data_IF_340944576719
#
_entry.id   IF_340944576719
#
_cell.length_a   1.000
_cell.length_b   1.000
_cell.length_c   1.000
_cell.angle_alpha   90.00
_cell.angle_beta   90.00
_cell.angle_gamma   90.00
#
_symmetry.space_group_name_H-M   'P 1'
#
loop_
_entity.id
_entity.type
_entity.pdbx_description
1 polymer ?
#
# COMPACT_ATOMS: atom_id res chain seq x y z
N UNK A 1 11.27 -9.21 3.55
CA UNK A 1 9.63 -9.61 4.46
C UNK A 1 9.49 -11.06 3.69
N UNK A 2 9.07 -11.80 4.25
CA UNK A 2 8.35 -13.24 4.33
C UNK A 2 6.87 -13.06 3.97
N UNK A 3 7.12 -13.31 1.97
CA UNK A 3 5.78 -13.26 0.56
C UNK A 3 5.44 -14.64 -0.05
N UNK A 4 6.12 -15.79 0.57
CA UNK A 4 6.02 -16.69 -0.09
C UNK A 4 4.91 -17.66 -0.28
N UNK A 5 4.04 -17.22 0.85
CA UNK A 5 2.63 -17.54 0.42
C UNK A 5 2.36 -16.80 -1.05
N UNK A 6 2.05 -15.28 -0.95
CA UNK A 6 1.60 -14.68 -1.72
C UNK A 6 2.07 -15.11 -3.28
N UNK A 7 2.88 -16.07 -3.44
CA UNK A 7 3.57 -16.23 -5.02
C UNK A 7 2.42 -17.33 -5.70
N UNK A 8 1.41 -18.23 -4.80
CA UNK A 8 0.49 -19.10 -5.17
C UNK A 8 -0.78 -17.84 -5.13
N UNK A 9 -0.74 -16.68 -4.76
CA UNK A 9 -2.24 -15.74 -5.11
C UNK A 9 -2.26 -15.41 -6.50
N UNK A 10 -3.66 -15.60 -7.25
CA UNK A 10 -3.30 -16.12 -8.58
C UNK A 10 -3.81 -14.22 -9.00
N UNK A 11 -4.00 -13.42 -8.40
CA UNK A 11 -3.67 -11.69 -8.59
C UNK A 11 -2.72 -10.95 -8.37
N UNK A 12 -2.90 -9.51 -9.05
CA UNK A 12 -1.70 -9.06 -8.47
C UNK A 12 -2.00 -8.42 -7.49
N UNK A 13 -0.80 -8.25 -6.90
CA UNK A 13 -0.06 -7.56 -5.23
C UNK A 13 0.78 -7.36 -5.48
N UNK A 14 0.96 -6.10 -4.53
CA UNK A 14 2.40 -5.15 -4.33
C UNK A 14 2.59 -5.03 -3.08
N UNK A 15 3.90 -5.11 -2.49
CA UNK A 15 4.31 -4.65 -1.04
C UNK A 15 4.33 -2.79 -1.18
N UNK A 16 3.68 -2.45 -0.11
CA UNK A 16 3.48 -0.87 0.29
C UNK A 16 4.38 -0.14 1.65
N UNK A 17 4.27 0.86 1.96
CA UNK A 17 4.55 1.63 2.96
C UNK A 17 6.32 1.46 2.69
N UNK A 18 7.11 1.29 4.30
CA UNK A 18 8.11 1.49 4.17
C UNK A 18 9.51 0.30 3.26
N UNK A 19 8.26 -0.47 3.24
CA UNK A 19 9.16 -1.77 3.00
C UNK A 19 9.15 -1.83 1.52
N UNK A 20 8.07 -0.93 0.73
CA UNK A 20 8.03 -0.59 -0.91
C UNK A 20 9.67 0.36 -1.11
N UNK A 21 9.77 1.63 -0.29
CA UNK A 21 11.20 2.59 -0.15
C UNK A 21 12.20 1.18 0.01
N UNK A 22 11.86 0.57 0.91
CA UNK A 22 13.67 0.07 0.69
C UNK A 22 14.00 -0.76 -0.15
N UNK A 23 13.01 -1.31 -0.42
CA UNK A 23 12.93 -2.62 -1.62
C UNK A 23 13.58 -1.68 -2.77
N UNK A 24 12.60 -0.33 -3.19
CA UNK A 24 13.48 0.40 -4.55
C UNK A 24 14.66 0.89 -4.22
N UNK A 25 15.25 1.26 -3.46
CA UNK A 25 16.41 1.80 -2.70
C UNK A 25 17.60 0.75 -2.82
N UNK A 26 17.23 -0.63 -2.36
CA UNK A 26 17.70 -1.99 -2.73
C UNK A 26 18.59 -2.37 -1.19
N UNK A 27 17.93 -1.16 -0.21
CA UNK A 27 18.81 -1.76 1.00
C UNK A 27 17.62 -1.40 2.02
N UNK A 28 17.33 -1.93 3.28
CA UNK A 28 16.50 -1.50 4.71
C UNK A 28 17.68 -0.36 5.31
N UNK A 29 16.61 0.37 4.98
CA UNK A 29 17.34 2.16 6.08
C UNK A 29 17.11 2.02 7.29
N UNK A 30 15.71 1.54 7.51
CA UNK A 30 15.38 2.09 9.25
C UNK A 30 14.47 0.85 9.19
N UNK A 31 14.19 0.44 10.64
CA UNK A 31 12.72 -1.07 11.41
C UNK A 31 11.96 -0.04 10.52
N UNK A 32 10.83 -1.67 10.09
CA UNK A 32 9.87 -1.26 9.94
C UNK A 32 8.79 -2.28 10.91
N UNK A 33 7.21 -1.82 11.17
CA UNK A 33 6.93 -2.16 12.86
C UNK A 33 5.69 -3.31 11.50
N UNK A 34 5.79 -2.90 10.13
CA UNK A 34 4.63 -3.81 9.48
C UNK A 34 4.86 -3.79 8.54
N UNK A 35 4.08 -4.67 7.73
CA UNK A 35 4.02 -5.38 6.05
C UNK A 35 2.42 -5.29 5.60
N UNK A 36 2.95 -3.83 4.53
CA UNK A 36 1.73 -3.56 4.19
C UNK A 36 1.62 -4.27 2.91
N UNK A 37 0.38 -4.49 2.17
CA UNK A 37 0.52 -5.27 0.84
C UNK A 37 -0.46 -4.65 0.02
N UNK A 38 -0.79 -4.24 -1.73
CA UNK A 38 -1.33 -3.75 -1.83
C UNK A 38 -2.23 -4.53 -3.03
N UNK A 39 -3.35 -4.57 -2.83
CA UNK A 39 -4.57 -5.75 -4.16
C UNK A 39 -5.52 -4.47 -4.43
N UNK A 40 -6.24 -5.00 -6.13
CA UNK A 40 -7.27 -4.48 -5.82
C UNK A 40 -8.34 -5.34 -5.67
N UNK A 41 -9.40 -4.25 -5.05
CA UNK A 41 -10.77 -4.42 -4.60
C UNK A 41 -11.25 -5.22 -5.11
N UNK A 42 -11.81 -5.52 -7.05
CA UNK A 42 -12.71 -6.57 -7.73
C UNK A 42 -11.48 -8.22 -6.99
N UNK A 43 -10.69 -8.49 -7.02
CA UNK A 43 -10.31 -9.61 -6.32
C UNK A 43 -10.20 -9.85 -4.59
N UNK A 44 -11.11 -9.09 -3.98
CA UNK A 44 -11.11 -9.41 -2.81
C UNK A 44 -11.46 -10.78 -2.03
N UNK A 45 -12.34 -11.36 -3.03
CA UNK A 45 -13.13 -12.52 -2.66
C UNK A 45 -12.12 -13.58 -3.02
N UNK A 46 -11.31 -13.53 -4.03
CA UNK A 46 -9.89 -14.57 -4.50
C UNK A 46 -9.43 -14.31 -2.99
N UNK A 47 -8.89 -12.84 -2.22
CA UNK A 47 -7.81 -12.88 -1.52
C UNK A 47 -8.48 -13.23 -0.07
N UNK A 48 -9.96 -13.33 0.28
CA UNK A 48 -10.39 -14.12 1.42
C UNK A 48 -10.22 -15.61 1.00
N UNK A 49 -10.10 -15.98 0.19
CA UNK A 49 -10.23 -18.13 -0.20
C UNK A 49 -9.16 -18.09 -0.23
N UNK A 50 -8.15 -17.24 -0.23
CA UNK A 50 -6.56 -17.86 -0.26
C UNK A 50 -6.20 -17.98 0.93
N UNK A 51 -6.73 -17.02 1.85
CA UNK A 51 -6.52 -17.09 3.03
C UNK A 51 -7.49 -18.09 4.00
N UNK A 52 -8.20 -17.91 3.14
CA UNK A 52 -9.28 -19.67 4.15
C UNK A 52 -9.60 -19.68 5.47
N UNK A 53 -9.00 -20.07 6.18
CA UNK A 53 -9.39 -20.49 7.84
C UNK A 53 -8.82 -19.28 8.81
N UNK A 54 -8.17 -18.35 8.19
CA UNK A 54 -7.66 -17.36 8.95
C UNK A 54 -8.73 -16.37 9.47
N UNK A 55 -8.86 -15.21 10.24
CA UNK A 55 -10.18 -14.29 10.80
C UNK A 55 -9.42 -13.41 9.95
N UNK A 56 -10.59 -13.15 9.22
CA UNK A 56 -10.62 -12.00 8.61
C UNK A 56 -11.29 -10.60 8.96
N UNK A 57 -10.65 -9.59 9.28
CA UNK A 57 -11.30 -8.20 9.70
C UNK A 57 -10.66 -6.91 8.73
N UNK A 58 -12.16 -6.16 9.03
CA UNK A 58 -11.64 -5.05 7.81
C UNK A 58 -11.85 -4.03 8.87
N UNK A 59 -11.39 -2.66 8.20
CA UNK A 59 -10.78 -1.44 8.69
C UNK A 59 -11.96 -0.42 9.23
N UNK A 60 -12.96 -0.06 9.85
CA UNK A 60 -14.09 1.00 9.97
C UNK A 60 -13.95 1.76 10.95
N UNK A 61 -12.77 2.74 11.32
CA UNK A 61 -12.57 3.39 12.63
C UNK A 61 -11.93 2.37 13.50
N UNK A 62 -11.62 0.92 13.13
CA UNK A 62 -11.27 0.08 14.55
C UNK A 62 -11.56 -0.99 13.66
N UNK A 63 -11.11 -2.40 14.21
CA UNK A 63 -11.33 -3.22 13.65
C UNK A 63 -12.81 -4.43 13.48
N UNK A 64 -13.01 -4.25 12.56
CA UNK A 64 -14.40 -5.44 12.68
C UNK A 64 -14.22 -6.70 11.76
N UNK A 65 -15.13 -7.70 11.95
CA UNK A 65 -14.97 -8.75 11.39
C UNK A 65 -15.32 -8.48 9.95
N UNK A 66 -15.17 -8.92 9.35
CA UNK A 66 -15.09 -9.65 7.27
C UNK A 66 -15.93 -10.82 7.24
N UNK A 67 -17.03 -10.32 7.45
CA UNK A 67 -18.63 -11.34 7.02
C UNK A 67 -18.33 -11.98 5.64
N UNK A 68 -19.17 -13.22 5.95
CA UNK A 68 -19.21 -14.11 4.83
C UNK A 68 -20.03 -13.96 4.19
N UNK A 69 -19.49 -13.85 2.80
CA UNK A 69 -20.46 -13.26 1.47
C UNK A 69 -20.36 -11.80 1.61
N UNK A 70 -19.87 -10.84 2.95
CA UNK A 70 -19.88 -9.58 2.07
C UNK A 70 -18.87 -8.96 1.23
N UNK A 71 -18.91 -8.26 0.24
CA UNK A 71 -18.40 -7.59 -0.76
C UNK A 71 -17.94 -5.97 0.35
N UNK A 72 -16.70 -5.61 0.46
CA UNK A 72 -16.27 -4.58 1.08
C UNK A 72 -16.48 -3.78 -0.11
N UNK A 73 -17.14 -2.37 0.37
CA UNK A 73 -17.16 -1.47 -0.67
C UNK A 73 -16.55 -0.01 0.05
N UNK A 74 -16.13 1.10 -0.88
CA UNK A 74 -15.91 2.17 -0.63
C UNK A 74 -16.59 2.74 1.40
N UNK A 75 -16.44 3.13 1.91
CA UNK A 75 -14.88 3.94 2.60
C UNK A 75 -14.04 2.68 2.92
N UNK A 76 -14.25 1.70 3.09
CA UNK A 76 -13.51 0.52 3.24
C UNK A 76 -11.85 0.30 2.61
N UNK A 77 -10.88 0.69 3.07
CA UNK A 77 -9.31 0.37 2.71
C UNK A 77 -8.90 -0.78 2.97
N UNK A 78 -9.11 -0.94 3.72
CA UNK A 78 -8.23 -1.91 5.05
C UNK A 78 -8.58 -3.32 5.35
N UNK A 79 -7.74 -4.05 4.92
CA UNK A 79 -8.33 -5.77 5.62
C UNK A 79 -7.22 -6.46 6.38
N UNK A 80 -7.29 -6.86 7.46
CA UNK A 80 -6.44 -7.73 8.52
C UNK A 80 -6.54 -9.43 8.15
N UNK A 81 -5.87 -10.24 7.97
CA UNK A 81 -5.55 -11.50 8.49
C UNK A 81 -4.99 -11.72 9.76
N UNK A 82 -5.58 -12.32 10.72
CA UNK A 82 -4.87 -12.85 11.55
C UNK A 82 -4.32 -14.29 11.59
N UNK A 83 -3.71 -15.34 12.11
CA UNK A 83 -3.55 -16.39 11.99
C UNK A 83 -4.52 -17.26 12.66
N UNK A 84 -5.11 -18.68 12.27
CA UNK A 84 -5.83 -19.13 13.00
C UNK A 84 -5.38 -19.59 14.39
N UNK A 85 -6.76 -19.33 15.16
CA UNK A 85 -6.69 -19.17 17.00
C UNK A 85 -5.97 -17.83 17.33
N UNK A 86 -5.59 -16.56 16.44
CA UNK A 86 -5.38 -15.48 16.93
C UNK A 86 -6.34 -14.50 17.76
N UNK A 87 -7.66 -15.07 17.50
CA UNK A 87 -9.25 -14.48 18.30
C UNK A 87 -9.06 -12.82 17.26
N UNK A 88 -10.05 -12.32 17.88
CA UNK A 88 -10.38 -10.73 17.09
C UNK A 88 -9.03 -9.98 17.79
N UNK A 89 -8.58 -8.80 16.64
CA UNK A 89 -7.57 -7.59 16.85
C UNK A 89 -8.55 -7.24 18.58
N UNK A 90 -6.69 -6.91 19.27
CA UNK A 90 -6.94 -6.10 20.53
C UNK A 90 -7.74 -4.91 20.15
N UNK A 91 -8.14 -3.79 21.58
CA UNK A 91 -8.26 -2.27 20.66
C UNK A 91 -7.72 -1.91 22.13
N UNK A 92 -6.53 -1.41 21.93
CA UNK A 92 -5.27 -1.05 20.75
C UNK A 92 -5.00 -1.93 20.10
N UNK A 93 -5.12 -2.00 18.94
CA UNK A 93 -4.24 -3.12 17.74
C UNK A 93 -2.78 -2.41 17.78
N UNK A 94 -2.17 -3.14 17.83
CA UNK A 94 -0.43 -3.31 17.39
C UNK A 94 -0.25 -4.16 16.16
N UNK A 95 0.38 -3.54 15.25
CA UNK A 95 0.49 -4.26 14.43
C UNK A 95 1.68 -5.49 14.58
N UNK A 96 1.49 -6.61 14.54
CA UNK A 96 2.25 -8.16 13.83
C UNK A 96 2.38 -8.42 12.96
N UNK A 97 4.16 -8.82 13.36
CA UNK A 97 3.98 -9.64 11.84
C UNK A 97 3.68 -10.75 11.19
N UNK A 98 3.35 -12.09 12.04
CA UNK A 98 2.17 -13.00 11.62
C UNK A 98 1.04 -12.63 11.37
N UNK A 99 0.45 -11.24 11.30
CA UNK A 99 -0.66 -10.86 10.65
C UNK A 99 -0.31 -9.71 8.95
N UNK A 100 -1.16 -10.14 8.36
CA UNK A 100 -1.50 -9.32 7.22
C UNK A 100 -2.46 -8.56 6.86
N UNK A 101 -1.86 -7.31 6.71
CA UNK A 101 -2.31 -6.15 6.18
C UNK A 101 -2.51 -6.06 4.97
N UNK A 102 -3.30 -5.54 4.23
CA UNK A 102 -3.65 -5.53 2.84
C UNK A 102 -4.79 -4.33 3.14
N UNK A 103 -4.48 -3.51 2.09
CA UNK A 103 -5.10 -2.25 1.33
C UNK A 103 -5.85 -2.52 -0.41
N UNK A 104 -7.41 -1.98 -0.29
CA UNK A 104 -7.63 -2.24 -0.93
C UNK A 104 -7.16 -0.89 -1.96
N UNK A 105 -7.29 -1.57 -3.47
CA UNK A 105 -6.89 -0.16 -4.41
C UNK A 105 -7.81 -0.44 -5.25
N UNK A 106 -8.61 0.55 -6.06
CA UNK A 106 -9.12 1.10 -7.19
C UNK A 106 -8.81 0.91 -8.53
N UNK A 107 -9.72 0.24 -9.53
CA UNK A 107 -9.11 0.20 -10.82
C UNK A 107 -10.76 0.35 -11.35
N UNK A 108 -10.41 0.93 -12.79
CA UNK A 108 -11.07 1.14 -13.56
C UNK A 108 -10.73 0.81 -14.70
N UNK A 109 -11.22 -0.17 -16.19
CA UNK A 109 -10.16 -0.47 -17.29
C UNK A 109 -9.03 -0.01 -17.29
N UNK A 110 -8.21 -0.84 -16.47
CA UNK A 110 -6.87 -1.01 -16.50
C UNK A 110 -5.88 0.50 -15.98
N UNK A 111 -6.76 1.44 -15.55
CA UNK A 111 -6.89 3.00 -14.88
C UNK A 111 -6.73 2.59 -13.42
N UNK A 112 -5.51 2.77 -12.35
CA UNK A 112 -5.70 2.61 -11.15
C UNK A 112 -6.04 4.19 -10.51
N UNK A 113 -7.14 4.46 -9.69
CA UNK A 113 -7.70 5.14 -9.11
C UNK A 113 -7.19 5.44 -7.51
N UNK A 114 -6.76 6.73 -7.25
CA UNK A 114 -6.63 7.14 -6.11
C UNK A 114 -7.46 7.45 -5.14
N UNK A 115 -7.41 6.98 -4.15
CA UNK A 115 -8.39 7.24 -2.72
C UNK A 115 -7.70 8.43 -2.57
N UNK A 116 -7.10 9.45 -2.57
CA UNK A 116 -6.92 10.84 -1.92
C UNK A 116 -7.39 11.25 -2.74
N UNK A 117 -7.44 11.54 -4.40
CA UNK A 117 -8.41 12.13 -5.00
C UNK A 117 -8.38 11.45 -6.16
N UNK A 118 -9.64 11.05 -6.67
CA UNK A 118 -10.04 10.48 -8.32
C UNK A 118 -9.35 11.11 -9.62
N UNK A 119 -9.15 12.46 -9.64
CA UNK A 119 -8.34 12.77 -10.67
C UNK A 119 -7.31 11.90 -10.78
N UNK A 120 -6.30 11.94 -9.36
CA UNK A 120 -5.22 11.39 -9.73
C UNK A 120 -5.25 9.64 -10.06
N UNK A 121 -4.54 9.87 -10.98
CA UNK A 121 -5.06 8.25 -11.51
C UNK A 121 -3.45 7.83 -12.57
N UNK A 122 -2.98 6.68 -12.76
CA UNK A 122 -2.24 5.76 -13.14
C UNK A 122 -2.70 4.65 -14.60
N UNK A 123 -1.80 4.18 -15.06
CA UNK A 123 -2.32 3.05 -15.23
C UNK A 123 -1.85 1.69 -14.58
N UNK A 124 -2.90 0.50 -14.52
CA UNK A 124 -2.51 -0.57 -13.21
C UNK A 124 -0.90 -1.16 -13.88
N UNK A 125 -0.55 -1.13 -14.92
CA UNK A 125 0.83 -1.29 -15.24
C UNK A 125 2.12 -0.64 -14.70
N UNK A 126 1.55 0.72 -14.59
CA UNK A 126 2.88 1.91 -14.14
C UNK A 126 2.81 1.30 -12.61
N UNK A 127 1.41 1.38 -11.48
CA UNK A 127 1.19 1.22 -10.19
C UNK A 127 2.47 0.62 -9.56
N UNK A 128 2.96 -0.60 -10.07
CA UNK A 128 4.23 -1.95 -9.55
C UNK A 128 5.18 -1.77 -10.12
N UNK A 129 6.33 -2.24 -9.31
CA UNK A 129 7.58 -2.15 -10.63
C UNK A 129 8.08 -3.44 -9.23
N UNK A 130 8.97 -4.27 -10.53
CA UNK A 130 9.59 -5.14 -9.73
C UNK A 130 11.13 -4.69 -8.97
N UNK A 131 11.22 -5.08 -7.73
CA UNK A 131 12.42 -4.85 -6.89
C UNK A 131 13.52 -5.96 -7.80
N UNK A 132 14.84 -5.32 -7.31
CA UNK A 132 16.17 -6.01 -7.22
C UNK A 132 16.48 -7.51 -6.65
N UNK A 133 15.13 -7.95 -5.92
CA UNK A 133 15.15 -9.17 -5.64
C UNK A 133 13.91 -10.49 -5.93
N UNK A 134 13.00 -9.23 -7.02
CA UNK A 134 11.72 -9.76 -7.84
C UNK A 134 10.61 -9.41 -7.49
N UNK A 135 10.17 -9.05 -5.89
CA UNK A 135 9.74 -8.68 -4.97
C UNK A 135 8.64 -7.72 -6.06
N UNK A 136 7.32 -7.85 -6.02
CA UNK A 136 6.28 -6.38 -6.74
C UNK A 136 6.20 -5.51 -5.76
N UNK A 137 6.80 -4.40 -5.62
CA UNK A 137 6.40 -3.20 -4.82
C UNK A 137 5.56 -2.20 -5.46
N UNK A 138 5.14 -1.53 -5.08
CA UNK A 138 4.24 0.07 -5.42
C UNK A 138 4.96 1.01 -5.69
N UNK A 139 4.94 1.74 -6.83
CA UNK A 139 6.21 3.11 -7.01
C UNK A 139 6.62 3.51 -6.02
N UNK A 140 7.95 3.73 -6.19
CA UNK A 140 7.87 5.07 -4.66
C UNK A 140 7.26 6.62 -4.64
N UNK A 141 7.19 6.73 -6.39
CA UNK A 141 5.91 8.31 -6.34
C UNK A 141 4.72 8.14 -6.11
N UNK A 142 4.14 6.85 -5.85
CA UNK A 142 2.58 6.74 -5.29
C UNK A 142 2.72 6.17 -3.86
N UNK A 143 3.68 5.33 -3.67
CA UNK A 143 3.97 5.51 -2.24
C UNK A 143 4.23 6.85 -1.31
N UNK A 144 5.19 7.61 -2.01
CA UNK A 144 5.02 9.33 -1.47
C UNK A 144 3.86 9.58 -1.73
N UNK A 145 3.02 9.53 -2.54
CA UNK A 145 1.80 10.59 -2.20
C UNK A 145 0.74 10.26 -0.90
N UNK A 146 0.96 8.95 -0.79
CA UNK A 146 0.61 8.61 0.30
C UNK A 146 1.15 9.37 1.69
N UNK A 147 2.40 9.05 1.35
CA UNK A 147 2.80 9.88 3.12
C UNK A 147 3.39 11.20 2.78
N UNK A 148 2.95 12.04 1.79
CA UNK A 148 2.77 13.29 1.87
C UNK A 148 1.93 14.13 2.81
N UNK A 149 1.14 12.77 3.34
CA UNK A 149 -0.15 13.13 4.32
C UNK A 149 0.29 13.56 5.54
N UNK A 150 1.85 12.76 5.99
CA UNK A 150 2.00 13.05 7.29
C UNK A 150 3.61 13.96 7.06
N UNK A 151 3.86 14.17 8.14
CA UNK A 151 5.22 15.16 8.18
C UNK A 151 6.27 14.74 8.95
N UNK A 152 5.91 12.87 9.30
CA UNK A 152 6.84 12.12 9.91
C UNK A 152 8.29 11.87 9.55
N UNK A 153 9.06 12.30 10.71
CA UNK A 153 10.53 12.02 10.48
C UNK A 153 10.57 10.67 9.37
N UNK A 154 10.13 9.82 9.48
CA UNK A 154 10.28 8.72 8.70
C UNK A 154 9.75 8.84 7.22
N UNK A 155 8.92 9.68 6.94
CA UNK A 155 8.32 9.96 5.67
C UNK A 155 9.00 10.85 5.05
N UNK A 156 9.85 12.05 6.03
CA UNK A 156 10.63 12.66 5.21
C UNK A 156 12.46 12.18 4.88
N UNK A 157 12.08 10.74 6.26
CA UNK A 157 13.55 10.23 5.28
C UNK A 157 13.06 9.61 3.88
N UNK A 158 11.93 8.55 4.03
CA UNK A 158 11.62 8.17 2.88
C UNK A 158 11.56 8.70 1.40
N UNK A 159 11.44 10.30 1.71
CA UNK A 159 11.04 10.93 0.30
C UNK A 159 12.77 10.97 0.31
N UNK A 160 13.59 11.56 1.18
CA UNK A 160 14.91 12.05 1.06
C UNK A 160 16.04 10.81 0.11
N UNK A 161 15.23 9.93 0.33
CA UNK A 161 15.82 8.34 0.22
C UNK A 161 15.82 8.12 -1.64
N UNK A 162 14.38 8.31 -1.89
CA UNK A 162 14.35 8.09 -3.72
C UNK A 162 13.98 9.13 -4.15
N UNK A 163 13.20 10.60 -3.95
CA UNK A 163 12.85 11.50 -4.60
C UNK A 163 14.32 12.00 -5.55
N UNK A 164 15.10 11.49 -5.55
CA UNK A 164 16.66 11.96 -6.31
C UNK A 164 16.32 10.81 -7.28
N UNK A 165 16.03 9.31 -7.22
CA UNK A 165 15.64 8.37 -8.51
C UNK A 165 14.95 8.60 -9.08
N UNK A 166 13.75 9.12 -8.50
CA UNK A 166 12.13 10.02 -9.41
C UNK A 166 13.07 10.69 -10.69
N UNK A 167 12.78 10.32 -12.04
CA UNK A 167 13.22 11.20 -12.86
C UNK A 167 12.09 11.07 -13.79
N UNK A 168 12.53 11.98 -14.95
CA UNK A 168 10.82 12.75 -16.07
C UNK A 168 10.00 11.98 -15.61
N UNK A 169 9.18 11.24 -16.02
CA UNK A 169 7.43 11.32 -16.13
C UNK A 169 7.12 10.87 -14.46
N UNK A 170 7.86 10.29 -13.90
CA UNK A 170 7.50 9.60 -12.64
C UNK A 170 7.51 10.80 -11.00
N UNK A 171 8.91 11.69 -11.73
CA UNK A 171 8.89 13.16 -10.55
C UNK A 171 7.77 14.02 -11.40
N UNK A 172 7.27 13.67 -12.76
CA UNK A 172 6.44 15.15 -12.76
C UNK A 172 5.05 14.81 -12.52
N UNK A 173 4.70 13.09 -12.45
CA UNK A 173 3.52 12.77 -11.49
C UNK A 173 3.24 12.99 -10.74
N UNK A 174 4.33 12.89 -9.42
CA UNK A 174 4.35 13.16 -8.25
C UNK A 174 4.37 14.64 -7.64
N UNK A 175 4.74 15.46 -8.59
CA UNK A 175 4.88 16.86 -8.61
C UNK A 175 3.27 17.03 -8.69
N UNK A 176 2.73 16.85 -9.86
CA UNK A 176 1.76 17.08 -10.15
C UNK A 176 0.25 16.79 -9.30
N UNK A 177 0.75 15.70 -8.75
CA UNK A 177 -0.23 14.55 -7.91
C UNK A 177 -0.13 15.87 -6.68
N UNK A 178 1.12 16.34 -5.74
CA UNK A 178 0.93 16.44 -5.21
C UNK A 178 0.72 18.54 -5.12
N UNK A 179 0.98 18.96 -5.77
CA UNK A 179 0.35 20.10 -6.54
C UNK A 179 -1.30 20.55 -6.02
N UNK A 180 -1.93 19.65 -6.89
CA UNK A 180 -3.20 19.41 -6.75
C UNK A 180 -3.98 19.27 -5.06
N UNK A 181 -2.96 17.87 -4.33
CA UNK A 181 -3.93 17.36 -3.09
C UNK A 181 -3.20 18.03 -1.86
N UNK A 182 -2.02 18.68 -1.97
CA UNK A 182 -1.42 19.34 -0.60
C UNK A 182 -0.80 20.50 -1.41
N UNK A 183 -1.13 21.62 -2.47
CA UNK A 183 -0.76 22.83 -2.48
C UNK A 183 0.49 23.70 -1.39
N UNK A 184 1.59 23.55 -1.80
CA UNK A 184 2.37 24.27 -0.69
C UNK A 184 3.15 23.45 -0.29
N UNK A 185 3.49 21.88 -0.34
CA UNK A 185 4.15 20.95 0.32
C UNK A 185 5.11 21.26 -0.03
N UNK A 186 6.78 21.10 0.95
CA UNK A 186 7.65 21.28 0.79
C UNK A 186 8.21 20.75 0.10
N UNK A 187 8.34 19.15 -0.30
CA UNK A 187 8.54 18.22 -1.72
C UNK A 187 8.34 19.15 -2.61
N UNK A 188 7.00 19.96 -2.94
CA UNK A 188 7.31 20.30 -4.32
C UNK A 188 8.76 21.31 -4.82
N UNK A 189 8.91 21.92 -4.06
CA UNK A 189 10.16 22.71 -4.23
C UNK A 189 11.30 21.92 -4.56
N UNK A 190 11.67 20.49 -3.91
CA UNK A 190 12.50 19.46 -3.75
C UNK A 190 12.35 18.65 -5.56
N UNK A 191 11.29 19.05 -5.94
CA UNK A 191 10.51 18.15 -6.79
C UNK A 191 10.88 19.02 -8.33
N UNK A 192 10.75 20.28 -7.97
CA UNK A 192 11.30 21.09 -9.35
C UNK A 192 12.25 21.05 -10.07
#
# INVERSE_FOLDING_TARGET
PALAELESYPHPWFVCGGWAIDLFAGEVTREHEDLEIGVFRQHQEALRAHYGDWGSFKSVGGWAPWEERERLELPVHQILFRPPGSGPPPDPWEPAYEERQFFLNEADAGVWISRRDPRITLHVRELALRSDSGIPIVTPEVQLLYKARHKGEKDEHDFRLVSGALRGARREWLRDALALIHPGHPWLEELA
#
